data_IF_860477937426
#
_entry.id   IF_860477937426
#
_cell.length_a   1.000
_cell.length_b   1.000
_cell.length_c   1.000
_cell.angle_alpha   90.00
_cell.angle_beta   90.00
_cell.angle_gamma   90.00
#
_symmetry.space_group_name_H-M   'P 1'
#
loop_
_entity.id
_entity.type
_entity.pdbx_description
1 polymer ?
#
# COMPACT_ATOMS: atom_id res chain seq x y z
N UNK A 1 -17.86 13.84 6.44
CA UNK A 1 -18.34 12.80 5.81
C UNK A 1 -18.29 11.90 6.81
N UNK A 2 -19.23 10.91 7.04
CA UNK A 2 -19.59 9.67 8.06
C UNK A 2 -18.78 9.00 7.96
N UNK A 3 -17.61 8.23 8.36
CA UNK A 3 -17.16 6.82 8.33
C UNK A 3 -18.35 5.96 8.10
N UNK A 4 -17.83 4.98 6.97
CA UNK A 4 -18.90 3.67 6.93
C UNK A 4 -18.74 2.78 7.77
N UNK A 5 -19.54 1.75 8.73
CA UNK A 5 -19.22 0.69 9.70
C UNK A 5 -18.25 0.17 8.98
N UNK A 6 -17.68 -0.61 7.54
CA UNK A 6 -17.33 -1.08 7.29
C UNK A 6 -15.76 -0.43 7.60
N UNK A 7 -15.76 0.87 7.14
CA UNK A 7 -14.04 1.40 6.91
C UNK A 7 -14.02 1.31 8.64
N UNK A 8 -14.42 1.28 9.59
CA UNK A 8 -14.28 1.66 10.68
C UNK A 8 -13.77 -0.17 11.03
N UNK A 9 -14.40 -0.86 10.89
CA UNK A 9 -13.51 -2.31 10.90
C UNK A 9 -12.19 -2.29 10.23
N UNK A 10 -12.23 -1.83 9.08
CA UNK A 10 -10.65 -2.21 8.67
C UNK A 10 -10.00 -1.46 9.13
N UNK A 11 -9.89 -0.23 9.74
CA UNK A 11 -9.25 0.67 10.68
C UNK A 11 -9.06 -0.04 11.92
N UNK A 12 -9.92 -0.74 11.94
CA UNK A 12 -9.50 -1.29 13.48
C UNK A 12 -8.68 -2.28 13.43
N UNK A 13 -8.71 -3.34 11.70
CA UNK A 13 -8.01 -4.38 11.48
C UNK A 13 -6.67 -3.89 11.04
N UNK A 14 -6.26 -2.53 10.59
CA UNK A 14 -4.87 -2.11 10.83
C UNK A 14 -4.08 -1.99 11.68
N UNK A 15 -4.88 -1.32 12.86
CA UNK A 15 -4.60 -0.75 14.44
C UNK A 15 -3.81 -2.18 15.18
N UNK A 16 -4.94 -3.27 14.36
CA UNK A 16 -4.09 -4.70 14.78
C UNK A 16 -2.65 -5.38 14.46
N UNK A 17 -2.73 -5.32 13.14
CA UNK A 17 -1.47 -5.58 12.34
C UNK A 17 -0.18 -4.09 12.87
N UNK A 18 -0.55 -3.19 13.33
CA UNK A 18 0.13 -1.97 13.65
C UNK A 18 0.94 -2.52 15.39
N UNK A 19 -0.17 -3.07 15.88
CA UNK A 19 0.26 -3.50 17.20
C UNK A 19 0.93 -4.72 17.57
N UNK A 20 0.12 -5.47 16.85
CA UNK A 20 0.62 -7.37 17.27
C UNK A 20 0.74 -8.05 16.17
N UNK A 21 1.11 -7.49 14.78
CA UNK A 21 1.08 -8.22 13.39
C UNK A 21 0.19 -8.35 12.76
N UNK A 22 0.55 -9.36 11.34
CA UNK A 22 -0.78 -9.82 10.54
C UNK A 22 -1.15 -10.55 10.89
N UNK A 23 -0.69 -11.97 11.52
CA UNK A 23 -1.36 -12.93 12.19
C UNK A 23 -2.54 -12.66 13.42
N UNK A 24 -2.40 -11.77 13.96
CA UNK A 24 -3.14 -11.25 15.22
C UNK A 24 -4.37 -11.05 15.09
N UNK A 25 -4.25 -10.97 13.08
CA UNK A 25 -6.14 -10.00 13.03
C UNK A 25 -6.87 -11.15 12.38
N UNK A 26 -7.98 -11.54 14.04
CA UNK A 26 -8.95 -12.39 13.69
C UNK A 26 -10.54 -10.94 14.19
N UNK A 27 -11.26 -12.04 14.23
CA UNK A 27 -12.62 -11.33 14.37
C UNK A 27 -12.78 -10.68 16.01
N UNK A 28 -11.93 -11.78 17.23
CA UNK A 28 -11.63 -10.91 18.63
C UNK A 28 -10.83 -10.34 18.41
N UNK A 29 -10.06 -10.10 18.07
CA UNK A 29 -9.11 -8.62 18.37
C UNK A 29 -9.49 -7.26 17.64
N UNK A 30 -10.10 -7.61 16.32
CA UNK A 30 -10.87 -6.45 15.16
C UNK A 30 -12.09 -6.18 16.12
N UNK A 31 -12.79 -7.21 16.74
CA UNK A 31 -14.27 -6.81 17.61
C UNK A 31 -13.65 -6.15 18.91
N UNK A 32 -12.47 -6.20 19.24
CA UNK A 32 -12.39 -5.72 20.61
C UNK A 32 -11.90 -4.03 20.33
N UNK A 33 -11.05 -4.19 18.92
CA UNK A 33 -10.25 -2.43 18.44
C UNK A 33 -11.23 -1.74 17.71
N UNK A 34 -12.28 -2.20 17.15
CA UNK A 34 -13.56 -1.58 16.73
C UNK A 34 -14.78 -1.25 17.53
N UNK A 35 -14.83 -1.89 18.83
CA UNK A 35 -15.92 -1.32 19.86
C UNK A 35 -17.16 -2.58 19.44
N UNK A 36 -16.95 -3.30 18.11
CA UNK A 36 -18.27 -4.28 17.90
C UNK A 36 -18.57 -5.45 18.53
N UNK A 37 -19.94 -5.65 17.97
CA UNK A 37 -19.73 -7.11 18.33
C UNK A 37 -19.39 -8.35 16.92
N UNK A 38 -18.65 -9.99 17.65
CA UNK A 38 -18.99 -10.76 16.08
C UNK A 38 -19.49 -10.67 14.92
N UNK A 39 -20.54 -10.63 15.84
CA UNK A 39 -21.93 -10.73 15.00
C UNK A 39 -21.59 -9.60 14.19
N UNK A 40 -21.62 -8.35 14.65
CA UNK A 40 -21.60 -7.65 14.03
C UNK A 40 -20.42 -7.57 12.80
N UNK A 41 -19.53 -8.26 12.78
CA UNK A 41 -18.29 -7.75 11.98
C UNK A 41 -18.85 -9.14 11.00
N UNK A 42 -19.62 -10.35 11.58
CA UNK A 42 -19.56 -11.25 10.62
C UNK A 42 -20.55 -10.80 9.45
N UNK A 43 -21.53 -9.72 9.86
CA UNK A 43 -22.42 -9.27 9.05
C UNK A 43 -21.54 -8.26 7.77
N UNK A 44 -20.75 -7.94 8.12
CA UNK A 44 -19.58 -6.76 7.51
C UNK A 44 -18.79 -8.05 6.29
N UNK A 45 -18.25 -9.00 7.24
CA UNK A 45 -17.05 -10.14 6.52
C UNK A 45 -17.61 -11.20 7.11
N UNK A 46 -17.90 -12.02 5.91
CA UNK A 46 -18.59 -13.59 6.52
C UNK A 46 -17.58 -14.14 6.50
N UNK A 47 -16.17 -14.29 6.50
CA UNK A 47 -15.03 -15.05 6.90
C UNK A 47 -14.17 -13.97 7.32
N UNK A 48 -12.72 -14.75 7.80
CA UNK A 48 -11.61 -14.10 8.09
C UNK A 48 -10.94 -14.14 6.88
N UNK A 49 -11.20 -14.29 5.96
CA UNK A 49 -10.47 -14.50 4.61
C UNK A 49 -11.28 -13.50 3.72
N UNK A 50 -12.70 -13.02 3.89
CA UNK A 50 -13.16 -12.38 3.22
C UNK A 50 -12.82 -10.28 3.88
N UNK A 51 -12.23 -10.47 5.47
CA UNK A 51 -11.91 -9.59 6.19
C UNK A 51 -10.90 -9.36 5.63
N UNK A 52 -9.82 -10.51 5.34
CA UNK A 52 -8.11 -9.90 5.01
C UNK A 52 -8.19 -9.73 3.22
N UNK A 53 -8.92 -10.20 3.02
CA UNK A 53 -9.11 -9.83 1.72
C UNK A 53 -9.51 -7.98 1.45
N UNK A 54 -10.42 -7.74 2.17
CA UNK A 54 -10.54 -6.51 2.33
C UNK A 54 -10.04 -5.51 2.69
N UNK A 55 -9.18 -6.15 3.84
CA UNK A 55 -8.12 -4.89 3.99
C UNK A 55 -7.15 -4.78 3.60
N UNK A 56 -6.59 -5.99 2.29
CA UNK A 56 -5.64 -5.99 1.11
C UNK A 56 -6.17 -5.06 0.07
N UNK A 57 -7.46 -5.09 -0.09
CA UNK A 57 -8.43 -4.01 -0.93
C UNK A 57 -8.68 -2.88 -0.96
N UNK A 58 -8.97 -2.61 0.61
CA UNK A 58 -8.79 -1.02 1.17
C UNK A 58 -7.13 -0.34 1.05
N UNK A 59 -6.88 -0.91 1.28
CA UNK A 59 -4.91 -0.19 1.59
C UNK A 59 -4.23 -0.39 0.01
N UNK A 60 -4.40 -0.83 -0.39
CA UNK A 60 -4.53 -0.37 -2.08
C UNK A 60 -5.44 0.48 -2.68
N UNK A 61 -6.59 0.39 -2.85
CA UNK A 61 -7.03 1.72 -3.04
C UNK A 61 -6.83 2.59 -2.39
N UNK A 62 -6.28 3.33 -1.08
CA UNK A 62 -6.14 3.73 -0.38
C UNK A 62 -4.64 4.57 -0.99
N UNK A 63 -3.90 3.52 -1.26
CA UNK A 63 -2.87 3.77 -2.10
C UNK A 63 -2.97 4.76 -3.61
N UNK A 64 -3.75 4.14 -4.22
CA UNK A 64 -3.84 4.68 -6.21
C UNK A 64 -4.74 6.09 -5.50
N UNK A 65 -5.36 6.15 -4.94
CA UNK A 65 -6.10 7.90 -4.33
C UNK A 65 -4.87 8.39 -4.09
N UNK A 66 -4.30 7.89 -3.52
CA UNK A 66 -2.95 9.09 -2.79
C UNK A 66 -2.18 9.50 -4.04
N UNK A 67 -1.94 8.42 -4.69
CA UNK A 67 -0.81 8.80 -5.80
C UNK A 67 -1.81 9.51 -6.63
N UNK A 68 -3.21 9.30 -7.04
CA UNK A 68 -3.97 10.08 -7.79
C UNK A 68 -4.04 11.89 -7.33
N UNK A 69 -4.12 11.94 -5.94
CA UNK A 69 -4.05 13.36 -5.35
C UNK A 69 -2.92 13.69 -5.59
N UNK A 70 -1.44 12.86 -6.10
CA UNK A 70 -0.54 13.82 -5.95
C UNK A 70 -0.46 14.41 -7.31
N UNK A 71 -1.21 13.25 -8.19
CA UNK A 71 -0.65 13.31 -9.47
C UNK A 71 -1.45 14.61 -10.05
N UNK A 72 -2.33 14.59 -9.49
CA UNK A 72 -3.79 15.75 -9.93
C UNK A 72 -4.17 15.93 -11.49
N UNK A 73 -4.34 14.52 -12.07
CA UNK A 73 -5.14 14.03 -13.00
C UNK A 73 -5.49 12.64 -13.07
N UNK A 74 -6.10 12.42 -14.06
CA UNK A 74 -6.24 10.43 -14.09
C UNK A 74 -4.98 9.94 -15.06
N UNK A 75 -4.40 9.27 -13.85
CA UNK A 75 -3.40 8.42 -14.14
C UNK A 75 -2.82 8.05 -15.95
N UNK A 76 -4.20 7.65 -16.05
CA UNK A 76 -4.66 7.16 -17.70
C UNK A 76 -4.31 8.57 -18.81
N UNK A 77 -4.12 9.69 -18.24
CA UNK A 77 -4.11 11.05 -18.65
C UNK A 77 -2.54 11.57 -18.47
N UNK A 78 -1.23 10.52 -17.49
CA UNK A 78 -0.53 11.02 -17.32
C UNK A 78 0.46 10.14 -18.44
N UNK A 79 1.72 11.00 -18.43
CA UNK A 79 2.99 9.85 -19.04
C UNK A 79 3.28 9.04 -17.66
N UNK A 80 4.38 8.48 -18.43
CA UNK A 80 4.71 7.21 -17.18
C UNK A 80 5.67 8.15 -16.60
N UNK A 81 6.57 9.12 -16.74
CA UNK A 81 7.58 9.58 -15.70
C UNK A 81 6.85 10.33 -14.59
N UNK A 82 5.91 11.06 -14.77
CA UNK A 82 4.56 11.50 -13.83
C UNK A 82 3.98 10.94 -12.74
N UNK A 83 3.79 9.57 -13.33
CA UNK A 83 3.05 8.10 -12.53
C UNK A 83 4.20 7.84 -11.55
N UNK A 84 5.84 7.45 -12.00
CA UNK A 84 6.74 7.39 -11.69
C UNK A 84 6.94 8.17 -10.27
N UNK A 85 7.05 9.55 -10.80
CA UNK A 85 7.02 10.86 -9.79
C UNK A 85 6.07 10.63 -8.60
N UNK A 86 4.86 10.38 -8.86
CA UNK A 86 3.74 10.32 -8.03
C UNK A 86 3.93 9.39 -6.96
N UNK A 87 3.96 7.57 -7.98
CA UNK A 87 4.58 6.69 -6.92
C UNK A 87 5.54 6.70 -6.17
N UNK A 88 6.64 7.30 -6.49
CA UNK A 88 7.88 7.38 -5.32
C UNK A 88 7.82 8.69 -4.28
N UNK A 89 6.75 9.85 -4.42
CA UNK A 89 6.43 10.70 -3.39
C UNK A 89 5.59 9.99 -2.57
N UNK A 90 4.78 9.23 -3.01
CA UNK A 90 3.22 8.59 -1.98
C UNK A 90 4.64 7.65 -1.42
N UNK A 91 5.30 6.93 -1.55
CA UNK A 91 6.02 6.23 -1.22
C UNK A 91 6.90 6.37 -0.29
N UNK A 92 7.99 7.76 -0.28
CA UNK A 92 8.69 8.46 0.60
C UNK A 92 7.97 8.63 1.83
N UNK A 93 6.34 9.32 1.79
CA UNK A 93 5.26 10.12 2.86
C UNK A 93 4.71 9.28 3.80
N UNK A 94 3.96 8.50 2.45
CA UNK A 94 2.90 7.92 3.13
C UNK A 94 3.16 6.31 3.36
N UNK A 95 4.04 5.73 2.96
CA UNK A 95 4.32 4.23 3.10
C UNK A 95 4.31 4.17 4.65
N UNK A 96 3.85 3.05 5.71
CA UNK A 96 3.73 2.37 6.61
C UNK A 96 4.58 1.01 6.71
N UNK A 97 5.18 0.56 7.83
CA UNK A 97 5.34 -0.82 8.41
C UNK A 97 4.64 -2.22 8.12
N UNK A 98 3.09 -1.50 8.72
CA UNK A 98 2.39 -2.53 8.56
C UNK A 98 1.61 -2.84 6.97
N UNK A 99 1.66 -1.75 6.24
CA UNK A 99 1.32 -2.16 4.73
C UNK A 99 2.82 -2.90 4.24
N UNK A 100 3.43 -2.62 4.10
CA UNK A 100 5.11 -3.67 3.80
C UNK A 100 4.75 -5.13 4.83
N UNK A 101 4.59 -5.22 5.69
CA UNK A 101 3.81 -6.67 6.12
C UNK A 101 2.90 -7.18 5.85
N UNK A 102 1.82 -6.64 5.29
CA UNK A 102 0.70 -7.15 4.67
C UNK A 102 0.93 -7.17 3.00
N UNK A 103 1.72 -6.55 2.63
CA UNK A 103 2.11 -6.50 0.77
C UNK A 103 3.01 -7.98 0.94
N UNK A 104 4.22 -8.25 1.83
CA UNK A 104 4.68 -9.21 2.20
C UNK A 104 3.94 -10.77 2.08
N UNK A 105 2.83 -10.86 3.00
CA UNK A 105 1.77 -11.73 3.34
C UNK A 105 1.55 -12.03 1.51
N UNK A 106 0.78 -11.53 1.40
CA UNK A 106 0.26 -11.32 0.03
C UNK A 106 0.92 -11.72 -0.93
N UNK A 107 2.36 -11.86 -0.69
CA UNK A 107 3.30 -12.28 -2.14
C UNK A 107 3.25 -13.43 -2.22
N UNK A 108 2.61 -14.25 -1.34
CA UNK A 108 2.49 -15.94 -0.75
C UNK A 108 0.91 -16.18 -1.49
N UNK A 109 0.28 -15.38 -1.44
CA UNK A 109 -1.11 -15.95 -1.78
C UNK A 109 -1.91 -14.71 -2.98
N UNK A 110 -2.03 -15.70 -4.05
CA UNK A 110 -2.28 -15.13 -5.52
C UNK A 110 -3.70 -14.33 -5.26
N UNK A 111 -4.90 -14.25 -4.32
CA UNK A 111 -5.88 -13.62 -4.08
C UNK A 111 -5.53 -12.56 -3.58
N UNK A 112 -4.80 -12.71 -2.42
CA UNK A 112 -4.38 -11.22 -2.06
C UNK A 112 -3.71 -10.01 -2.18
N UNK A 113 -2.61 -10.82 -3.08
CA UNK A 113 -1.81 -10.05 -4.63
C UNK A 113 -2.78 -9.39 -5.33
N UNK A 114 -3.39 -9.53 -5.88
CA UNK A 114 -4.68 -9.07 -6.33
C UNK A 114 -5.40 -8.08 -7.10
N UNK A 115 -5.41 -7.38 -5.65
CA UNK A 115 -5.52 -5.69 -5.14
C UNK A 115 -4.30 -4.69 -5.94
N UNK A 116 -3.32 -5.45 -5.18
CA UNK A 116 -1.66 -4.27 -5.51
C UNK A 116 -1.05 -4.96 -6.41
N UNK A 117 -1.21 -5.86 -7.17
CA UNK A 117 -0.98 -5.85 -8.66
C UNK A 117 -1.39 -5.28 -9.59
N UNK A 118 -2.65 -4.70 -9.15
CA UNK A 118 -3.57 -3.99 -10.07
C UNK A 118 -3.51 -2.45 -10.21
N UNK A 119 -3.06 -2.13 -8.53
CA UNK A 119 -2.54 -0.60 -8.49
C UNK A 119 -1.30 -0.64 -8.97
N UNK A 120 0.03 -1.35 -8.43
CA UNK A 120 0.99 -1.25 -8.93
C UNK A 120 1.47 -1.12 -10.30
N UNK A 121 0.44 -2.17 -11.52
CA UNK A 121 0.54 -1.73 -12.48
C UNK A 121 -0.30 -0.83 -13.85
N UNK A 122 -0.71 -0.05 -13.00
CA UNK A 122 -1.31 1.21 -13.34
C UNK A 122 -0.36 2.06 -13.19
N UNK A 123 0.76 1.84 -12.02
CA UNK A 123 1.51 3.09 -12.09
C UNK A 123 3.01 2.66 -12.52
N UNK A 124 3.18 1.97 -12.53
CA UNK A 124 4.71 1.42 -12.95
C UNK A 124 4.48 0.62 -13.78
N UNK A 125 5.81 0.78 -14.72
CA UNK A 125 5.79 -0.17 -16.09
C UNK A 125 6.04 -1.44 -16.28
N UNK A 126 5.40 -2.42 -17.26
CA UNK A 126 6.39 -3.95 -16.67
C UNK A 126 7.30 -4.10 -17.10
N UNK A 127 7.91 -4.64 -16.25
CA UNK A 127 9.24 -4.72 -16.46
C UNK A 127 9.49 -5.55 -17.49
N UNK A 128 9.07 -6.57 -18.16
CA UNK A 128 8.94 -7.18 -19.23
C UNK A 128 8.83 -6.60 -20.51
N UNK A 129 8.67 -5.33 -20.60
CA UNK A 129 8.02 -4.06 -21.79
C UNK A 129 9.40 -3.38 -22.04
N UNK A 130 10.11 -3.42 -20.81
CA UNK A 130 11.58 -2.60 -20.91
C UNK A 130 12.65 -2.53 -21.59
N UNK A 131 13.14 -1.90 -22.76
CA UNK A 131 14.56 -1.85 -23.12
C UNK A 131 15.57 -1.69 -22.46
N UNK A 132 16.26 -2.84 -22.00
CA UNK A 132 17.30 -2.77 -21.43
C UNK A 132 18.43 -1.79 -21.79
N UNK A 133 18.54 -1.14 -23.41
CA UNK A 133 19.24 -0.17 -23.90
C UNK A 133 18.93 1.16 -23.68
N UNK A 134 17.53 1.38 -23.26
CA UNK A 134 17.31 2.74 -22.86
C UNK A 134 17.58 3.15 -21.77
N UNK A 135 18.36 4.42 -21.67
CA UNK A 135 18.55 5.03 -20.79
C UNK A 135 17.58 5.02 -19.73
N UNK A 136 16.44 5.78 -20.27
CA UNK A 136 15.70 6.92 -19.72
C UNK A 136 14.81 5.75 -18.88
N UNK A 137 14.59 4.44 -19.81
CA UNK A 137 13.46 3.39 -19.23
C UNK A 137 14.29 2.93 -17.72
N UNK A 138 15.54 2.75 -18.03
CA UNK A 138 16.65 2.00 -16.85
C UNK A 138 16.75 3.32 -16.14
N UNK A 139 16.54 4.25 -16.33
CA UNK A 139 16.28 5.55 -14.97
C UNK A 139 15.07 5.66 -14.25
N UNK A 140 13.63 5.68 -15.03
CA UNK A 140 12.52 5.30 -14.30
C UNK A 140 12.20 4.25 -13.42
N UNK A 141 12.65 2.54 -13.93
CA UNK A 141 13.33 1.72 -12.93
C UNK A 141 14.25 2.33 -12.03
N UNK A 142 14.68 2.59 -11.86
CA UNK A 142 15.71 2.62 -11.02
C UNK A 142 15.14 3.45 -9.34
N UNK A 143 14.77 4.88 -10.09
CA UNK A 143 13.31 5.59 -9.57
C UNK A 143 12.64 4.65 -8.58
N UNK A 144 11.54 4.07 -9.44
CA UNK A 144 11.00 3.02 -8.65
C UNK A 144 11.56 2.12 -7.63
N UNK A 145 12.46 1.57 -7.76
CA UNK A 145 13.32 0.68 -7.02
C UNK A 145 13.67 1.24 -5.63
N UNK A 146 14.19 2.56 -6.43
CA UNK A 146 15.35 3.32 -5.49
C UNK A 146 13.64 3.87 -4.10
N UNK A 147 12.36 4.14 -4.47
CA UNK A 147 11.32 4.08 -3.77
C UNK A 147 10.66 3.27 -2.50
N UNK A 148 10.85 1.96 -3.45
CA UNK A 148 10.57 0.72 -2.81
C UNK A 148 11.72 0.56 -1.80
N UNK A 149 12.95 0.41 -1.62
CA UNK A 149 14.13 0.52 -0.98
C UNK A 149 14.54 1.27 -0.07
N UNK A 150 14.17 2.98 0.11
CA UNK A 150 13.82 3.47 0.61
C UNK A 150 12.43 3.62 2.18
N UNK A 151 11.12 2.98 1.89
CA UNK A 151 10.45 2.29 2.19
C UNK A 151 10.50 0.99 3.16
N UNK A 152 11.60 0.31 2.21
CA UNK A 152 11.60 -1.03 3.38
C UNK A 152 12.84 -0.58 4.16
N UNK A 153 13.71 -0.05 3.53
CA UNK A 153 14.98 0.49 4.83
C UNK A 153 14.12 1.10 6.27
N UNK A 154 13.47 2.30 5.92
CA UNK A 154 13.05 2.83 6.81
C UNK A 154 11.83 1.83 7.67
N UNK A 155 11.32 1.05 7.40
CA UNK A 155 10.11 -0.15 7.86
C UNK A 155 10.53 -0.70 8.68
N UNK A 156 12.01 -1.36 8.52
CA UNK A 156 12.60 -2.25 9.18
C UNK A 156 13.75 -1.82 10.38
N UNK A 157 13.49 -0.50 10.41
CA UNK A 157 13.64 0.17 11.30
C UNK A 157 15.62 0.54 11.06
N UNK A 158 15.93 1.05 9.88
CA UNK A 158 16.78 1.41 9.63
C UNK A 158 17.28 3.07 10.14
N UNK A 159 17.81 3.14 10.21
CA UNK A 159 18.51 5.17 10.61
C UNK A 159 17.36 6.03 9.33
N UNK A 160 16.58 6.68 10.56
CA UNK A 160 15.65 7.52 9.42
C UNK A 160 16.95 8.23 8.61
N UNK A 161 16.19 8.89 7.44
CA UNK A 161 16.64 9.44 6.42
C UNK A 161 16.86 10.98 6.93
N UNK A 162 17.60 11.72 7.02
CA UNK A 162 17.48 13.50 7.37
C UNK A 162 16.31 13.80 6.16
N UNK A 163 15.10 14.71 7.04
CA UNK A 163 14.55 15.05 5.96
C UNK A 163 14.61 15.83 4.76
N UNK A 164 15.60 16.35 4.52
CA UNK A 164 16.34 17.03 3.56
C UNK A 164 16.73 16.42 2.16
N UNK A 165 17.58 14.71 3.10
CA UNK A 165 17.76 13.89 2.29
C UNK A 165 16.66 13.11 1.47
N UNK A 166 15.63 12.58 2.03
CA UNK A 166 14.27 12.31 1.95
C UNK A 166 13.68 12.67 0.93
N UNK A 167 13.58 14.52 0.84
CA UNK A 167 13.24 15.51 0.35
C UNK A 167 13.60 15.34 -1.06
N UNK A 168 15.19 15.51 -1.12
CA UNK A 168 15.48 15.38 -2.23
C UNK A 168 15.73 14.03 -3.02
N UNK A 169 15.62 12.50 -2.32
CA UNK A 169 15.52 11.42 -3.28
C UNK A 169 13.45 11.33 -3.57
N UNK A 170 12.91 12.24 -3.23
CA UNK A 170 11.26 11.91 -3.89
C UNK A 170 11.38 13.22 -4.86
N UNK A 171 12.06 13.68 -5.70
CA UNK A 171 12.13 14.74 -6.15
C UNK A 171 12.67 14.10 -7.84
#
# INVERSE_FOLDING_TARGET
MRTSKRDSILQAALHVVETDGVTAVTYESVAAASGLTKGGLLYHFPSKDALVLALHEHLAERWDHEMINVLGKDPDEATQDERVAAYARVSARSATGPELLLMLEASTDSELNKPWRRVISRWIPDPAEIDPTDPRALQKMVAYLAADGLWLSESVGAAPLPPELRAALAE
#
